data_IF_015220076257
#
_entry.id   IF_015220076257
#
_cell.length_a   1.000
_cell.length_b   1.000
_cell.length_c   1.000
_cell.angle_alpha   90.00
_cell.angle_beta   90.00
_cell.angle_gamma   90.00
#
_symmetry.space_group_name_H-M   'P 1'
#
loop_
_entity.id
_entity.type
_entity.pdbx_description
1 polymer ?
#
# COMPACT_ATOMS: atom_id res chain seq x y z
N UNK A 1 4.62 -2.39 -12.75
CA UNK A 1 3.68 -3.01 -13.09
C UNK A 1 2.94 -4.35 -11.98
N UNK A 2 1.66 -4.04 -11.97
CA UNK A 2 0.47 -4.40 -11.06
C UNK A 2 0.83 -5.86 -9.98
N UNK A 3 1.87 -6.83 -10.74
CA UNK A 3 1.84 -7.77 -10.81
C UNK A 3 0.30 -8.80 -10.57
N UNK A 4 -0.22 -8.20 -11.27
CA UNK A 4 -1.58 -9.23 -11.28
C UNK A 4 -1.47 -10.27 -12.68
N UNK A 5 -2.02 -11.70 -11.58
CA UNK A 5 -1.79 -12.56 -12.53
C UNK A 5 -2.30 -12.35 -14.34
N UNK A 6 -1.70 -12.91 -15.15
CA UNK A 6 -2.46 -13.03 -16.34
C UNK A 6 -3.30 -14.16 -16.91
N UNK A 7 -4.96 -13.67 -17.09
CA UNK A 7 -5.67 -14.53 -17.13
C UNK A 7 -5.11 -15.47 -18.48
N UNK A 8 -5.40 -16.75 -18.95
CA UNK A 8 -4.94 -17.07 -20.22
C UNK A 8 -5.86 -16.88 -21.17
N UNK A 9 -5.15 -16.59 -22.52
CA UNK A 9 -5.93 -16.38 -23.50
C UNK A 9 -8.00 -17.08 -23.82
N UNK A 10 -8.66 -15.89 -24.06
CA UNK A 10 -9.89 -16.28 -23.33
C UNK A 10 -10.81 -16.01 -22.14
N UNK A 11 -10.05 -16.22 -20.81
CA UNK A 11 -10.46 -16.21 -20.12
C UNK A 11 -10.57 -14.21 -19.22
N UNK A 12 -11.46 -13.99 -18.79
CA UNK A 12 -11.59 -12.53 -18.16
C UNK A 12 -10.31 -12.94 -16.94
N UNK A 13 -9.87 -11.62 -16.65
CA UNK A 13 -8.95 -11.10 -15.34
C UNK A 13 -10.04 -11.10 -14.13
N UNK A 14 -9.95 -12.13 -13.26
CA UNK A 14 -10.86 -11.68 -11.94
C UNK A 14 -9.43 -11.69 -10.63
N UNK A 15 -9.43 -10.36 -9.86
CA UNK A 15 -8.98 -9.42 -9.24
C UNK A 15 -9.21 -10.17 -7.60
N UNK A 16 -8.01 -10.74 -6.65
CA UNK A 16 -8.42 -10.31 -5.58
C UNK A 16 -8.63 -8.71 -4.96
N UNK A 17 -9.27 -8.63 -4.07
CA UNK A 17 -9.31 -7.41 -3.22
C UNK A 17 -7.61 -6.65 -2.90
N UNK A 18 -7.08 -7.11 -2.39
CA UNK A 18 -5.83 -6.35 -2.73
C UNK A 18 -5.43 -5.77 -3.88
N UNK A 19 -5.75 -7.02 -5.36
CA UNK A 19 -5.17 -6.00 -6.44
C UNK A 19 -6.08 -5.08 -6.91
N UNK A 20 -6.99 -5.33 -6.41
CA UNK A 20 -8.15 -3.69 -6.53
C UNK A 20 -7.72 -2.46 -5.59
N UNK A 21 -7.36 -2.70 -4.44
CA UNK A 21 -6.42 -1.77 -3.73
C UNK A 21 -5.33 -1.32 -4.24
N UNK A 22 -4.80 -2.33 -5.18
CA UNK A 22 -3.35 -1.77 -5.84
C UNK A 22 -3.79 -1.19 -7.04
N UNK A 23 -4.96 -1.32 -7.49
CA UNK A 23 -5.33 -0.59 -8.61
C UNK A 23 -5.79 0.45 -8.10
N UNK A 24 -6.59 1.03 -7.32
CA UNK A 24 -6.76 2.22 -7.00
C UNK A 24 -5.67 3.18 -6.62
N UNK A 25 -4.86 2.92 -5.79
CA UNK A 25 -3.40 3.42 -5.41
C UNK A 25 -3.20 3.98 -6.37
N UNK A 26 -2.44 2.71 -7.94
CA UNK A 26 -1.74 3.51 -9.17
C UNK A 26 -2.54 5.06 -9.51
N UNK A 27 -4.15 4.37 -9.78
CA UNK A 27 -4.82 5.07 -10.32
C UNK A 27 -4.80 6.55 -9.57
N UNK A 28 -4.51 6.51 -8.16
CA UNK A 28 -4.67 7.58 -7.30
C UNK A 28 -3.27 8.55 -8.15
N UNK A 29 -2.10 8.02 -7.88
CA UNK A 29 -1.32 8.52 -9.11
C UNK A 29 -1.57 9.17 -10.33
N UNK A 30 -2.27 8.59 -10.97
CA UNK A 30 -2.56 8.64 -12.38
C UNK A 30 -3.54 9.97 -12.20
N UNK A 31 -4.49 9.95 -11.44
CA UNK A 31 -5.26 10.99 -11.60
C UNK A 31 -4.45 12.79 -11.15
N UNK A 32 -3.57 12.15 -9.64
CA UNK A 32 -2.54 13.36 -9.63
C UNK A 32 -2.15 14.00 -10.58
N UNK A 33 -1.48 13.16 -11.88
CA UNK A 33 -0.72 13.13 -12.96
C UNK A 33 -1.63 14.07 -14.29
N UNK A 34 -3.08 13.30 -14.11
CA UNK A 34 -3.61 13.49 -15.25
C UNK A 34 -4.92 14.80 -15.26
N UNK A 35 -4.70 15.49 -13.71
CA UNK A 35 -5.47 16.34 -13.30
C UNK A 35 -4.86 17.61 -12.77
N UNK A 36 -3.80 17.65 -12.88
CA UNK A 36 -2.56 18.82 -12.67
C UNK A 36 -3.11 19.79 -13.49
N UNK A 37 -3.68 21.60 -12.73
CA UNK A 37 -3.29 22.61 -13.48
C UNK A 37 -2.08 23.56 -13.67
N UNK A 38 -1.06 22.79 -13.13
CA UNK A 38 0.20 23.25 -13.04
C UNK A 38 0.86 23.30 -14.86
N UNK A 39 0.87 24.17 -15.48
CA UNK A 39 1.70 24.01 -16.61
C UNK A 39 2.97 24.04 -16.80
N UNK A 40 3.97 24.35 -15.97
CA UNK A 40 5.14 23.95 -15.66
C UNK A 40 5.70 22.52 -15.47
N UNK A 41 6.45 22.04 -16.83
CA UNK A 41 6.81 20.37 -17.00
C UNK A 41 7.42 20.16 -15.56
N UNK A 42 8.12 20.99 -14.96
CA UNK A 42 9.44 20.39 -14.03
C UNK A 42 8.58 20.70 -12.63
N UNK A 43 7.33 20.82 -12.54
CA UNK A 43 6.75 20.49 -11.41
C UNK A 43 5.03 20.62 -11.17
N UNK A 44 4.77 20.07 -12.53
CA UNK A 44 3.25 19.51 -12.90
C UNK A 44 3.02 18.09 -12.47
N UNK A 45 2.16 17.61 -12.23
CA UNK A 45 1.42 16.19 -12.17
C UNK A 45 1.79 15.83 -11.09
N UNK A 46 2.96 14.57 -11.09
CA UNK A 46 3.74 14.28 -10.25
C UNK A 46 5.09 14.90 -9.76
N UNK A 47 5.36 15.86 -10.47
CA UNK A 47 6.63 16.26 -10.45
C UNK A 47 6.75 17.49 -9.39
N UNK A 48 7.74 17.16 -8.59
CA UNK A 48 7.91 18.55 -7.92
C UNK A 48 7.70 18.38 -6.70
N UNK A 49 6.79 17.40 -6.20
CA UNK A 49 6.25 16.76 -5.25
C UNK A 49 7.08 16.35 -4.17
N UNK A 50 6.90 16.98 -2.94
CA UNK A 50 7.81 16.16 -1.96
C UNK A 50 7.56 15.15 -1.46
N UNK A 51 8.83 13.46 -1.81
CA UNK A 51 8.53 12.55 -1.81
C UNK A 51 7.58 11.48 -0.67
N UNK A 52 7.57 12.13 0.40
CA UNK A 52 7.31 11.70 1.69
C UNK A 52 5.29 12.84 1.41
N UNK A 53 5.11 13.11 0.46
CA UNK A 53 3.80 13.56 0.28
C UNK A 53 3.28 13.03 -1.05
N UNK A 54 4.00 12.32 -1.90
CA UNK A 54 3.40 11.93 -3.04
C UNK A 54 2.55 10.54 -3.04
N UNK A 55 2.61 9.88 -2.05
CA UNK A 55 1.72 8.92 -1.75
C UNK A 55 0.47 9.35 -1.02
N UNK A 56 0.01 10.53 -0.83
CA UNK A 56 -1.54 10.76 -0.02
C UNK A 56 -2.57 10.53 -1.28
N UNK A 57 -2.08 10.76 -2.61
CA UNK A 57 -3.18 10.66 -3.55
C UNK A 57 -3.88 9.20 -3.67
N UNK A 58 -2.63 8.36 -3.55
CA UNK A 58 -2.54 6.74 -4.28
C UNK A 58 -3.79 6.34 -2.62
N UNK A 59 -2.86 6.65 -2.04
CA UNK A 59 -3.13 5.84 -0.08
C UNK A 59 -5.03 6.55 0.23
N UNK A 60 -5.37 7.86 -0.54
CA UNK A 60 -6.71 8.29 -0.24
C UNK A 60 -7.44 7.47 -1.70
N UNK A 61 -6.79 7.17 -2.45
CA UNK A 61 -7.92 6.65 -3.69
C UNK A 61 -8.10 4.86 -2.73
N UNK A 62 -7.22 3.95 -2.28
CA UNK A 62 -7.60 2.93 -2.03
C UNK A 62 -8.95 3.09 -0.66
N UNK A 63 -9.11 3.80 0.01
CA UNK A 63 -10.13 4.15 0.73
C UNK A 63 -11.51 3.79 0.40
N UNK A 64 -11.36 4.53 -0.94
CA UNK A 64 -12.62 3.75 -1.96
C UNK A 64 -13.34 2.14 -2.23
N UNK A 65 -11.91 1.28 -1.96
CA UNK A 65 -12.22 0.00 -2.08
C UNK A 65 -12.84 -0.29 -0.60
N UNK A 66 -13.00 0.49 0.29
CA UNK A 66 -13.66 -0.44 1.41
C UNK A 66 -15.24 0.21 1.65
N UNK A 67 -15.56 1.27 1.37
CA UNK A 67 -16.33 1.89 1.35
C UNK A 67 -18.15 1.27 0.12
N UNK A 68 -19.20 0.67 1.17
CA UNK A 68 -20.06 0.17 0.72
C UNK A 68 -20.50 0.30 -0.43
N UNK A 69 -20.81 1.78 -1.01
CA UNK A 69 -21.67 2.02 -2.04
C UNK A 69 -20.11 2.30 -3.38
N UNK A 70 -19.17 2.28 -2.88
CA UNK A 70 -18.07 2.30 -4.01
C UNK A 70 -17.97 0.49 -4.30
N UNK A 71 -18.10 -0.59 -3.40
CA UNK A 71 -17.88 -1.75 -3.84
C UNK A 71 -18.97 -2.12 -4.39
N UNK A 72 -20.43 -1.60 -4.17
CA UNK A 72 -21.80 -2.18 -5.23
C UNK A 72 -21.36 -1.37 -6.40
N UNK A 73 -20.57 -0.06 -6.57
CA UNK A 73 -20.40 0.02 -7.80
C UNK A 73 -19.32 -1.16 -8.72
N UNK A 74 -18.55 -1.24 -7.88
CA UNK A 74 -17.25 -1.74 -8.74
C UNK A 74 -17.47 -3.17 -8.65
N UNK A 75 -18.35 -3.79 -8.46
CA UNK A 75 -18.30 -5.36 -8.41
C UNK A 75 -19.37 -5.88 -9.10
N UNK A 76 -19.48 -7.09 -9.53
CA UNK A 76 -20.31 -8.17 -9.97
C UNK A 76 -19.87 -9.06 -10.16
N UNK A 77 -21.40 -10.35 -10.58
CA UNK A 77 -20.31 -11.14 -10.84
C UNK A 77 -20.29 -11.48 -11.78
N UNK A 78 -19.21 -11.91 -12.91
CA UNK A 78 -18.58 -11.79 -14.12
C UNK A 78 -19.82 -12.41 -15.22
N UNK A 79 -20.39 -13.40 -14.85
CA UNK A 79 -21.07 -14.57 -15.89
C UNK A 79 -22.13 -14.22 -15.96
N UNK A 80 -23.16 -13.47 -14.80
CA UNK A 80 -24.35 -13.78 -14.56
C UNK A 80 -24.85 -12.11 -14.45
N UNK A 81 -24.32 -10.72 -14.12
CA UNK A 81 -23.91 -9.65 -13.71
C UNK A 81 -25.04 -9.50 -12.43
N UNK A 82 -25.21 -10.36 -11.73
CA UNK A 82 -25.81 -10.28 -10.59
C UNK A 82 -24.49 -9.97 -9.19
N UNK A 83 -25.28 -8.76 -8.80
CA UNK A 83 -24.79 -7.49 -7.83
C UNK A 83 -24.35 -8.79 -6.41
N UNK A 84 -23.01 -8.06 -6.28
CA UNK A 84 -22.80 -8.26 -4.85
C UNK A 84 -23.67 -8.47 -3.41
N UNK A 85 -23.89 -10.29 -2.61
CA UNK A 85 -24.47 -9.72 -1.61
C UNK A 85 -24.17 -8.54 -0.49
N UNK A 86 -25.65 -7.98 0.12
CA UNK A 86 -25.15 -6.96 0.66
C UNK A 86 -24.24 -7.48 2.28
N UNK A 87 -24.52 -8.71 2.53
CA UNK A 87 -23.75 -9.40 3.86
C UNK A 87 -22.41 -9.65 3.33
N UNK A 88 -21.81 -9.77 2.25
CA UNK A 88 -20.45 -9.62 1.91
C UNK A 88 -19.39 -8.17 2.11
N UNK A 89 -20.82 -7.71 1.37
CA UNK A 89 -20.02 -6.21 1.35
C UNK A 89 -19.69 -5.94 2.72
N UNK A 90 -20.37 -5.55 3.84
CA UNK A 90 -20.65 -5.43 4.98
C UNK A 90 -19.42 -6.21 5.96
N UNK A 91 -19.46 -7.71 5.46
CA UNK A 91 -18.11 -8.61 5.98
C UNK A 91 -16.86 -7.75 5.85
N UNK A 92 -16.72 -7.40 4.14
CA UNK A 92 -15.48 -7.20 3.48
C UNK A 92 -15.39 -5.30 4.59
N UNK A 93 -16.12 -4.67 4.76
CA UNK A 93 -15.69 -3.42 5.19
C UNK A 93 -15.41 -3.87 6.42
N UNK A 94 -16.45 -4.89 7.37
CA UNK A 94 -15.70 -5.03 8.74
C UNK A 94 -14.08 -5.65 8.71
N UNK A 95 -13.58 -6.44 7.70
CA UNK A 95 -12.40 -6.93 7.77
C UNK A 95 -10.92 -5.93 7.71
N UNK A 96 -11.63 -4.67 7.18
CA UNK A 96 -10.86 -3.60 6.77
C UNK A 96 -9.57 -3.71 7.72
N UNK A 97 -9.88 -3.61 9.16
CA UNK A 97 -8.87 -3.35 9.95
C UNK A 97 -8.31 -5.05 10.49
N UNK A 98 -8.84 -5.76 10.13
CA UNK A 98 -8.27 -7.36 10.29
C UNK A 98 -6.30 -7.07 10.15
N UNK A 99 -5.58 -7.47 11.28
CA UNK A 99 -4.28 -7.66 11.28
C UNK A 99 -3.34 -6.19 10.49
N UNK A 100 -4.66 -5.25 10.92
CA UNK A 100 -3.42 -3.83 10.66
C UNK A 100 -2.66 -4.03 11.70
N UNK A 101 -2.52 -3.89 12.84
CA UNK A 101 -0.91 -3.86 13.50
C UNK A 101 0.15 -4.92 13.03
N UNK A 102 -0.49 -6.01 12.47
CA UNK A 102 0.95 -6.54 11.73
C UNK A 102 1.61 -5.70 10.63
N UNK A 103 0.62 -5.36 9.75
CA UNK A 103 0.84 -4.35 8.38
C UNK A 103 1.07 -3.33 9.08
N UNK A 104 1.23 -2.45 9.70
CA UNK A 104 1.83 -1.13 10.51
C UNK A 104 3.25 -1.65 10.80
N UNK A 105 3.48 -3.02 11.92
CA UNK A 105 4.68 -3.21 12.57
C UNK A 105 5.39 -3.29 11.14
N UNK A 106 5.01 -3.80 10.22
CA UNK A 106 6.07 -4.69 9.29
C UNK A 106 6.30 -2.85 8.22
N UNK A 107 5.75 -2.01 7.92
CA UNK A 107 5.91 -0.74 7.25
C UNK A 107 6.82 0.27 8.14
N UNK A 108 6.98 0.06 9.48
CA UNK A 108 7.86 0.59 10.60
C UNK A 108 9.42 -0.15 10.56
N UNK A 109 8.69 -1.90 10.44
CA UNK A 109 10.08 -2.60 10.01
C UNK A 109 11.05 -1.55 9.15
N UNK A 110 10.67 -1.57 7.88
CA UNK A 110 10.88 -1.29 6.30
C UNK A 110 11.35 0.44 6.84
N UNK A 111 11.18 1.02 7.59
CA UNK A 111 11.23 2.39 7.65
C UNK A 111 12.50 2.94 8.60
N UNK A 112 11.90 2.06 10.10
CA UNK A 112 13.61 2.01 10.19
C UNK A 112 14.95 1.65 10.34
N UNK A 113 14.63 -0.07 9.36
CA UNK A 113 15.81 -0.14 8.58
C UNK A 113 16.12 0.65 7.48
N UNK A 114 15.53 1.57 6.86
CA UNK A 114 15.93 2.39 5.53
C UNK A 114 16.65 3.50 6.36
N UNK A 115 16.20 4.42 7.67
CA UNK A 115 16.49 5.32 8.13
C UNK A 115 18.21 4.97 8.91
N UNK A 116 17.99 4.03 9.36
CA UNK A 116 19.22 3.28 10.12
C UNK A 116 20.40 3.01 9.11
N UNK A 117 20.30 2.38 7.91
CA UNK A 117 21.08 2.46 6.81
C UNK A 117 21.79 3.66 6.44
N UNK A 118 20.79 4.73 6.39
CA UNK A 118 20.92 5.83 6.12
C UNK A 118 22.03 7.36 6.97
N UNK A 119 21.81 6.75 7.91
CA UNK A 119 22.24 7.31 9.40
C UNK A 119 23.70 7.20 9.48
N UNK A 120 24.25 5.95 8.89
CA UNK A 120 25.39 5.33 9.05
C UNK A 120 26.69 6.32 8.53
N UNK A 121 27.55 6.51 9.70
CA UNK A 121 28.15 7.92 8.93
C UNK A 121 29.72 7.26 8.30
N UNK A 122 29.51 6.03 7.72
CA UNK A 122 30.70 5.67 7.34
C UNK A 122 30.82 4.12 6.47
N UNK A 123 30.47 4.66 5.33
CA UNK A 123 29.93 3.54 4.40
C UNK A 123 31.32 2.48 3.89
N UNK A 124 32.68 3.27 4.24
CA UNK A 124 34.09 2.42 4.10
C UNK A 124 33.80 1.40 5.01
N UNK A 125 33.65 1.34 6.10
CA UNK A 125 34.06 -0.05 7.07
C UNK A 125 33.35 -1.34 6.76
N UNK A 126 32.21 -0.90 5.97
CA UNK A 126 30.84 -1.86 6.71
C UNK A 126 31.22 -3.13 5.32
N UNK A 127 31.33 -4.54 6.07
CA UNK A 127 31.47 -5.69 5.29
C UNK A 127 30.41 -6.27 4.93
N UNK A 128 30.41 -7.36 4.29
CA UNK A 128 28.80 -7.94 3.47
C UNK A 128 27.66 -8.36 4.74
N UNK A 129 28.19 -8.41 5.82
CA UNK A 129 27.21 -8.85 6.80
C UNK A 129 26.34 -7.32 7.53
N UNK A 130 26.26 -6.32 7.40
CA UNK A 130 25.71 -4.92 7.90
C UNK A 130 24.11 -5.28 7.53
N UNK A 131 23.78 -5.75 7.30
CA UNK A 131 22.12 -6.06 6.67
C UNK A 131 21.72 -6.80 7.64
N UNK A 132 22.46 -8.04 8.00
CA UNK A 132 22.05 -9.13 8.97
C UNK A 132 22.81 -8.48 10.63
N UNK A 133 23.70 -7.57 10.58
CA UNK A 133 23.42 -6.82 11.79
C UNK A 133 22.95 -6.10 12.31
N UNK A 134 22.85 -4.74 11.08
CA UNK A 134 21.03 -4.23 11.65
C UNK A 134 19.97 -4.89 12.08
N UNK A 135 19.63 -6.21 11.26
CA UNK A 135 18.33 -6.96 11.54
C UNK A 135 18.45 -7.62 13.07
N UNK A 136 20.02 -7.99 13.49
CA UNK A 136 20.57 -8.93 14.86
C UNK A 136 20.60 -7.32 15.90
N UNK A 137 21.43 -6.32 15.79
CA UNK A 137 21.96 -5.70 16.88
C UNK A 137 20.74 -4.90 17.19
N UNK A 138 19.33 -4.75 16.77
CA UNK A 138 18.31 -4.03 17.42
C UNK A 138 17.42 -4.90 17.43
N UNK A 139 16.94 -5.80 18.34
CA UNK A 139 15.20 -6.37 18.66
C UNK A 139 14.38 -5.49 18.02
N UNK A 140 14.41 -4.83 16.92
CA UNK A 140 13.59 -4.24 16.49
C UNK A 140 12.09 -3.54 16.64
N UNK A 141 11.68 -5.46 16.63
CA UNK A 141 10.93 -6.15 16.97
C UNK A 141 10.00 -5.82 18.47
N UNK A 142 11.29 -5.88 19.14
CA UNK A 142 11.00 -5.57 20.20
C UNK A 142 10.67 -3.52 20.76
N UNK A 143 11.11 -2.88 20.21
CA UNK A 143 11.37 -1.17 20.16
C UNK A 143 10.48 -0.86 19.54
N UNK A 144 9.78 -1.67 18.43
CA UNK A 144 7.93 -1.14 17.88
C UNK A 144 7.33 -1.74 18.89
N UNK A 145 7.42 -3.20 19.68
CA UNK A 145 6.56 -3.86 20.34
C UNK A 145 5.98 -2.71 21.69
N UNK A 146 7.17 -2.05 22.44
CA UNK A 146 7.06 -1.22 23.21
C UNK A 146 5.98 0.37 22.99
N UNK A 147 6.20 0.81 21.92
CA UNK A 147 5.63 1.83 21.14
C UNK A 147 4.17 1.83 21.13
N UNK A 148 3.83 0.65 21.54
CA UNK A 148 1.74 0.72 21.30
C UNK A 148 1.56 -0.51 21.80
N UNK A 149 1.92 -0.59 23.18
CA UNK A 149 0.84 -1.40 24.60
C UNK A 149 0.20 -2.63 24.22
N UNK A 150 0.48 -3.25 22.70
CA UNK A 150 0.10 -4.82 22.32
C UNK A 150 0.27 -5.47 23.47
N UNK A 151 0.70 -5.47 24.60
CA UNK A 151 0.37 -6.66 25.42
C UNK A 151 -0.84 -6.52 26.23
N UNK A 152 -1.96 -6.97 25.41
CA UNK A 152 -3.02 -7.47 26.48
C UNK A 152 -3.93 -7.95 26.05
#
# INVERSE_FOLDING_TARGET
MFGIKASPSNHQSLLLHKEVITLFHEFGHNLQHLLTDVETLGVSGVNGIPWDAIEIASQLMENYCWHPESIKLISKHYLTGEKLPEIIINNLSKMRYYQSSLFILRQLEFSLFDLNIHLLSNFKEYKKDIVIKIFEKEDMRLDITVIYGLTH
#
